data_IF_035184138883
#
_entry.id   IF_035184138883
#
_cell.length_a   1.000
_cell.length_b   1.000
_cell.length_c   1.000
_cell.angle_alpha   90.00
_cell.angle_beta   90.00
_cell.angle_gamma   90.00
#
_symmetry.space_group_name_H-M   'P 1'
#
loop_
_entity.id
_entity.type
_entity.pdbx_description
1 polymer ?
#
# COMPACT_ATOMS: atom_id res chain seq x y z
N UNK A 1 20.67 -9.58 10.77
CA UNK A 1 19.60 -10.35 9.93
C UNK A 1 18.92 -9.26 9.81
N UNK A 2 18.63 -9.30 8.17
CA UNK A 2 18.27 -8.09 7.48
C UNK A 2 16.98 -8.65 7.32
N UNK A 3 15.67 -8.05 8.30
CA UNK A 3 14.10 -8.10 8.00
C UNK A 3 13.76 -7.25 6.90
N UNK A 4 12.88 -8.19 6.06
CA UNK A 4 12.13 -7.51 4.63
C UNK A 4 10.81 -7.42 5.69
N UNK A 5 11.19 -6.03 6.21
CA UNK A 5 10.07 -5.23 6.92
C UNK A 5 8.58 -4.64 6.17
N UNK A 6 7.71 -5.70 7.15
CA UNK A 6 6.69 -5.31 6.35
C UNK A 6 5.40 -3.91 7.09
N UNK A 7 5.72 -3.25 6.20
CA UNK A 7 5.40 -1.71 6.54
C UNK A 7 3.16 -1.74 6.08
N UNK A 8 2.67 -2.62 5.45
CA UNK A 8 1.53 -2.35 5.36
C UNK A 8 0.80 -3.23 5.21
N UNK A 9 -0.58 -3.24 5.19
CA UNK A 9 -1.80 -4.52 4.54
C UNK A 9 -2.64 -4.06 3.94
N UNK A 10 -3.00 -5.08 3.32
CA UNK A 10 -4.40 -4.81 2.43
C UNK A 10 -5.11 -6.16 2.45
N UNK A 11 -6.80 -6.17 2.75
CA UNK A 11 -7.41 -7.40 2.65
C UNK A 11 -6.38 -8.49 3.63
N UNK A 12 -5.77 -8.32 4.36
CA UNK A 12 -5.26 -8.90 5.41
C UNK A 12 -4.15 -9.68 5.03
N UNK A 13 -3.33 -9.38 3.73
CA UNK A 13 -2.23 -9.59 3.00
C UNK A 13 -1.12 -8.75 3.83
N UNK A 14 -0.15 -8.92 3.98
CA UNK A 14 1.22 -8.29 4.76
C UNK A 14 2.09 -7.63 3.60
N UNK A 15 2.33 -6.13 3.19
CA UNK A 15 2.88 -5.74 2.30
C UNK A 15 4.72 -5.28 3.11
N UNK A 16 5.50 -6.00 1.74
CA UNK A 16 6.89 -5.16 2.35
C UNK A 16 7.49 -4.00 1.72
N UNK A 17 8.12 -3.03 2.42
CA UNK A 17 9.17 -2.04 2.08
C UNK A 17 9.30 -2.06 0.02
N UNK A 18 9.85 -2.89 -0.18
CA UNK A 18 9.95 -3.31 -1.36
C UNK A 18 8.99 -3.13 -2.39
N UNK A 19 7.94 -3.79 -2.32
CA UNK A 19 6.39 -3.69 -2.95
C UNK A 19 5.34 -2.88 -2.64
N UNK A 20 5.99 -1.94 -1.46
CA UNK A 20 5.02 -1.33 -1.22
C UNK A 20 4.34 -0.06 -2.06
N UNK A 21 4.96 0.30 -3.09
CA UNK A 21 4.59 1.32 -4.02
C UNK A 21 3.25 0.64 -5.11
N UNK A 22 4.36 -0.36 -5.43
CA UNK A 22 3.71 -1.05 -6.81
C UNK A 22 2.15 -1.20 -6.18
N UNK A 23 2.24 -2.22 -4.73
CA UNK A 23 1.05 -2.23 -4.53
C UNK A 23 -0.37 -1.08 -3.92
N UNK A 24 0.61 -0.14 -3.87
CA UNK A 24 -0.35 1.50 -3.59
C UNK A 24 -0.96 1.79 -4.78
N UNK A 25 -0.31 1.58 -5.71
CA UNK A 25 -0.82 2.31 -7.37
C UNK A 25 -1.92 1.23 -7.85
N UNK A 26 -1.49 -0.19 -7.49
CA UNK A 26 -2.63 -1.40 -7.96
C UNK A 26 -4.16 -1.11 -7.12
N UNK A 27 -4.24 -0.77 -5.95
CA UNK A 27 -4.65 -0.70 -4.78
C UNK A 27 -5.77 1.04 -5.14
N UNK A 28 -4.71 2.00 -5.57
CA UNK A 28 -5.30 3.26 -5.60
C UNK A 28 -6.44 3.26 -7.41
N UNK A 29 -6.04 2.40 -8.36
CA UNK A 29 -6.52 2.34 -9.54
C UNK A 29 -7.88 1.58 -8.92
N UNK A 30 -7.93 0.34 -8.20
CA UNK A 30 -9.23 -0.27 -7.70
C UNK A 30 -9.98 0.80 -7.29
N UNK A 31 -9.48 1.82 -6.31
CA UNK A 31 -10.40 2.37 -5.71
C UNK A 31 -11.17 3.84 -6.60
N UNK A 32 -10.00 4.02 -7.68
CA UNK A 32 -10.59 4.72 -8.79
C UNK A 32 -11.97 4.54 -9.57
N UNK A 33 -11.82 2.77 -9.81
CA UNK A 33 -12.61 2.31 -11.15
C UNK A 33 -13.93 2.30 -9.90
N UNK A 34 -13.74 1.72 -8.49
CA UNK A 34 -14.79 2.04 -7.76
C UNK A 34 -15.65 3.02 -7.96
N UNK A 35 -14.94 3.92 -7.60
CA UNK A 35 -15.72 4.93 -7.75
C UNK A 35 -16.23 6.02 -9.08
N UNK A 36 -15.54 5.23 -10.03
CA UNK A 36 -16.53 5.12 -11.38
C UNK A 36 -17.72 4.45 -11.88
N UNK A 37 -17.30 3.19 -11.16
CA UNK A 37 -18.44 2.12 -11.63
C UNK A 37 -19.66 2.52 -10.08
N UNK A 38 -19.16 2.85 -9.06
CA UNK A 38 -20.43 3.11 -8.06
C UNK A 38 -21.31 3.93 -8.28
N UNK A 39 -20.94 4.71 -9.42
CA UNK A 39 -21.66 6.12 -9.71
C UNK A 39 -23.90 5.54 -10.35
N UNK A 40 -23.48 3.98 -10.92
CA UNK A 40 -24.45 3.42 -11.47
C UNK A 40 -24.91 2.26 -10.82
N UNK A 41 -23.70 1.42 -10.44
CA UNK A 41 -23.99 -0.05 -10.28
C UNK A 41 -23.73 -0.52 -8.34
N UNK A 42 -24.06 -0.85 -7.80
CA UNK A 42 -23.77 -1.39 -6.78
C UNK A 42 -22.73 -2.24 -7.10
N UNK A 43 -21.25 -2.05 -6.46
CA UNK A 43 -20.08 -2.54 -6.60
C UNK A 43 -19.18 -2.63 -5.41
N UNK A 44 -18.71 -3.88 -4.73
CA UNK A 44 -18.10 -4.07 -3.76
C UNK A 44 -16.48 -3.29 -3.61
N UNK A 45 -16.96 -2.64 -2.67
CA UNK A 45 -15.63 -1.92 -2.23
C UNK A 45 -14.23 -2.45 -2.58
N UNK A 46 -13.05 -1.77 -2.73
CA UNK A 46 -11.75 -2.59 -2.73
C UNK A 46 -11.38 -2.90 -1.20
N UNK A 47 -10.67 -3.91 -0.78
CA UNK A 47 -10.36 -3.96 0.69
C UNK A 47 -9.29 -2.76 0.95
N UNK A 48 -9.25 -2.06 2.54
CA UNK A 48 -9.00 -1.10 2.66
C UNK A 48 -7.14 -1.41 3.19
N UNK A 49 -6.47 -0.62 2.36
CA UNK A 49 -5.00 -0.27 2.43
C UNK A 49 -4.44 0.66 3.91
N UNK A 50 -4.16 -0.55 4.95
CA UNK A 50 -3.49 0.26 5.77
C UNK A 50 -1.94 0.00 5.94
N UNK A 51 -1.35 1.26 6.56
CA UNK A 51 -0.33 1.69 6.78
C UNK A 51 0.23 1.42 7.98
N UNK A 52 1.55 0.40 8.55
CA UNK A 52 1.71 0.11 9.97
C UNK A 52 3.27 1.18 10.61
N UNK A 53 2.85 1.35 11.54
CA UNK A 53 3.81 2.17 12.42
C UNK A 53 4.86 1.19 12.88
N UNK A 54 4.78 0.10 12.67
CA UNK A 54 5.93 -0.52 13.30
C UNK A 54 5.97 -1.82 12.51
N UNK A 55 7.37 -2.44 12.35
CA UNK A 55 7.23 -3.73 11.35
C UNK A 55 6.51 -5.02 12.33
N UNK A 56 5.42 -5.25 11.48
CA UNK A 56 4.48 -6.77 11.75
C UNK A 56 5.77 -7.99 12.66
N UNK A 57 6.54 -8.08 11.38
CA UNK A 57 7.67 -9.17 11.51
C UNK A 57 8.74 -8.75 12.72
N UNK A 58 9.83 -7.93 12.97
CA UNK A 58 10.25 -7.09 13.63
C UNK A 58 10.23 -6.60 15.22
N UNK A 59 9.09 -6.11 14.59
CA UNK A 59 8.67 -4.74 15.94
C UNK A 59 9.62 -3.36 15.73
N UNK A 60 10.46 -3.68 14.68
CA UNK A 60 11.06 -2.05 14.99
C UNK A 60 9.95 -1.08 13.79
N UNK A 61 10.53 0.37 14.54
CA UNK A 61 9.60 1.58 14.03
C UNK A 61 9.96 1.39 12.97
N UNK A 62 8.79 1.30 11.82
CA UNK A 62 8.69 1.53 10.19
C UNK A 62 9.57 3.51 10.09
N UNK A 63 10.35 3.39 9.01
CA UNK A 63 10.38 4.61 8.79
C UNK A 63 9.53 5.34 7.47
N UNK A 64 8.62 6.09 7.87
CA UNK A 64 7.86 6.67 7.46
C UNK A 64 8.01 7.60 6.39
N UNK A 65 9.38 8.10 6.47
CA UNK A 65 9.71 8.80 5.42
C UNK A 65 10.54 7.89 4.65
N UNK A 66 10.89 6.78 4.93
CA UNK A 66 11.34 5.74 3.45
C UNK A 66 10.17 5.01 3.28
N UNK A 67 9.17 4.93 3.50
CA UNK A 67 7.93 4.72 3.03
C UNK A 67 7.31 5.89 2.26
N UNK A 68 7.34 7.21 2.36
CA UNK A 68 6.41 7.97 1.47
C UNK A 68 7.57 8.29 -0.03
N UNK A 69 8.94 8.02 0.38
CA UNK A 69 9.94 8.41 -0.62
C UNK A 69 9.43 7.05 -1.59
N UNK A 70 9.23 6.30 -0.92
CA UNK A 70 8.99 4.72 -2.02
C UNK A 70 7.70 5.04 -2.63
N UNK A 71 6.69 5.70 -1.98
CA UNK A 71 5.75 5.96 -2.75
C UNK A 71 5.72 7.18 -3.80
N UNK A 72 6.56 8.15 -3.83
CA UNK A 72 6.85 9.07 -4.77
C UNK A 72 7.97 8.79 -5.88
N UNK A 73 8.79 7.63 -5.21
CA UNK A 73 9.82 7.44 -6.44
C UNK A 73 9.40 6.97 -7.68
N UNK A 74 8.39 6.68 -7.92
CA UNK A 74 7.78 6.04 -9.13
C UNK A 74 7.28 6.87 -10.44
N UNK A 75 7.03 8.30 -10.05
CA UNK A 75 6.45 9.64 -10.44
C UNK A 75 7.89 9.86 -11.11
N UNK A 76 9.09 9.69 -10.37
CA UNK A 76 10.27 10.08 -11.51
C UNK A 76 10.82 9.88 -12.61
N UNK A 77 10.35 8.76 -13.33
CA UNK A 77 11.25 7.54 -14.14
C UNK A 77 10.27 7.99 -15.64
N UNK A 78 9.56 9.23 -15.96
CA UNK A 78 8.80 9.57 -17.00
C UNK A 78 9.47 10.12 -17.67
#
# INVERSE_FOLDING_TARGET
MECNHVVASVGGKFIVLGDVARLYHEWSAQVEDFNEKNRTHVVTPPPEFKFANYCMNCGEKINQDAVKTALRGDDESR
#
